data_IF_088400533801
#
_entry.id   IF_088400533801
#
_cell.length_a   1.000
_cell.length_b   1.000
_cell.length_c   1.000
_cell.angle_alpha   90.00
_cell.angle_beta   90.00
_cell.angle_gamma   90.00
#
_symmetry.space_group_name_H-M   'P 1'
#
loop_
_entity.id
_entity.type
_entity.pdbx_description
1 polymer ?
#
# COMPACT_ATOMS: atom_id res chain seq x y z
N UNK A 1 23.26 -6.42 2.15
CA UNK A 1 22.05 -6.51 2.50
C UNK A 1 21.80 -5.44 3.32
N UNK A 2 20.75 -4.88 3.60
CA UNK A 2 20.21 -4.15 4.52
C UNK A 2 19.45 -4.70 5.53
N UNK A 3 19.87 -4.78 7.07
CA UNK A 3 18.97 -6.00 7.87
C UNK A 3 17.80 -4.89 8.54
N UNK A 4 16.70 -5.61 8.43
CA UNK A 4 15.23 -5.08 8.78
C UNK A 4 15.13 -5.98 9.81
N UNK A 5 13.86 -4.88 10.47
CA UNK A 5 12.89 -5.43 11.67
C UNK A 5 11.25 -5.14 11.12
N UNK A 6 10.55 -6.08 11.29
CA UNK A 6 9.14 -5.28 11.33
C UNK A 6 8.66 -4.84 12.52
N UNK A 7 7.77 -3.86 12.72
CA UNK A 7 7.86 -3.57 13.73
C UNK A 7 5.94 -3.60 13.97
N UNK A 8 5.02 -3.79 14.68
CA UNK A 8 3.72 -4.14 14.75
C UNK A 8 3.07 -2.75 15.49
N UNK A 9 1.55 -2.18 15.28
CA UNK A 9 1.08 -1.25 16.05
C UNK A 9 1.21 -0.53 15.10
N UNK A 10 0.32 1.06 15.58
CA UNK A 10 0.53 1.99 15.14
C UNK A 10 0.81 3.75 15.78
N UNK A 11 1.39 3.23 17.03
CA UNK A 11 2.18 4.37 17.39
C UNK A 11 3.51 4.54 17.47
N UNK A 12 3.69 4.59 15.87
CA UNK A 12 5.26 5.15 15.79
C UNK A 12 5.20 6.08 14.64
N UNK A 13 6.02 7.32 15.42
CA UNK A 13 6.20 8.80 14.94
C UNK A 13 6.50 8.54 13.57
N UNK A 14 7.90 7.37 13.13
CA UNK A 14 8.25 7.29 11.51
C UNK A 14 7.54 6.00 11.48
N UNK A 15 7.54 6.64 9.56
CA UNK A 15 7.06 4.64 9.18
C UNK A 15 8.68 3.66 8.98
N UNK A 16 9.53 4.12 8.99
CA UNK A 16 11.06 3.78 9.00
C UNK A 16 11.98 4.63 10.20
N UNK A 17 12.57 3.73 10.74
CA UNK A 17 13.75 4.48 11.63
C UNK A 17 14.87 3.64 11.89
N UNK A 18 15.72 4.45 12.35
CA UNK A 18 17.24 3.99 12.15
C UNK A 18 18.08 4.57 10.52
N UNK A 19 19.58 3.80 10.54
CA UNK A 19 19.88 2.34 11.33
C UNK A 19 20.41 2.91 12.51
N UNK A 20 19.77 1.68 12.98
CA UNK A 20 20.77 1.38 14.28
C UNK A 20 21.72 0.12 14.45
N UNK A 21 22.84 0.59 15.36
CA UNK A 21 24.03 -0.55 14.80
C UNK A 21 23.75 -1.74 16.05
N UNK A 22 23.99 -2.56 15.32
CA UNK A 22 23.59 -3.97 16.50
C UNK A 22 24.85 -5.14 16.21
N UNK A 23 25.01 -5.95 17.13
CA UNK A 23 25.86 -7.16 17.06
C UNK A 23 25.08 -8.08 16.39
N UNK A 24 26.08 -8.57 15.31
CA UNK A 24 25.76 -9.63 14.50
C UNK A 24 27.04 -10.88 14.79
N UNK A 25 26.29 -12.31 14.35
CA UNK A 25 26.68 -13.30 14.26
C UNK A 25 27.17 -13.92 13.50
N UNK A 26 28.12 -13.61 12.61
CA UNK A 26 28.98 -14.58 11.23
C UNK A 26 29.74 -15.41 11.88
N UNK A 27 29.39 -16.74 11.36
CA UNK A 27 30.40 -17.99 11.30
C UNK A 27 30.73 -18.44 12.93
N UNK A 28 29.70 -18.18 13.80
CA UNK A 28 29.98 -18.65 15.49
C UNK A 28 30.76 -17.53 15.75
N UNK A 29 31.25 -16.31 14.96
CA UNK A 29 31.84 -15.36 15.50
C UNK A 29 30.88 -13.72 16.18
N UNK A 30 30.79 -13.29 17.41
CA UNK A 30 29.81 -12.31 17.62
C UNK A 30 30.59 -11.27 17.22
N UNK A 31 30.37 -9.77 16.01
CA UNK A 31 30.63 -8.91 15.76
C UNK A 31 30.05 -7.50 16.00
N UNK A 32 30.56 -6.86 17.08
CA UNK A 32 30.43 -5.55 17.80
C UNK A 32 30.02 -4.62 16.83
N UNK A 33 28.80 -4.57 16.95
CA UNK A 33 27.99 -2.95 15.85
C UNK A 33 28.42 -3.58 14.55
N UNK A 34 28.09 -4.95 14.35
CA UNK A 34 28.38 -5.66 13.10
C UNK A 34 27.00 -5.42 12.00
N UNK A 35 26.04 -5.17 12.74
CA UNK A 35 24.92 -5.14 11.49
C UNK A 35 24.38 -3.87 11.88
N UNK A 36 23.82 -2.92 10.43
CA UNK A 36 22.96 -1.84 10.28
C UNK A 36 21.55 -2.13 10.57
N UNK A 37 20.77 -2.14 11.62
CA UNK A 37 19.17 -2.57 11.61
C UNK A 37 18.42 -1.30 11.46
N UNK A 38 17.92 -1.67 10.46
CA UNK A 38 16.04 -0.56 10.07
C UNK A 38 15.68 -1.16 10.52
N UNK A 39 14.14 -0.54 11.48
CA UNK A 39 12.73 -0.95 12.10
C UNK A 39 11.75 -0.30 11.23
N UNK A 40 11.08 -1.13 10.82
CA UNK A 40 9.82 -0.63 9.52
C UNK A 40 8.71 -0.83 10.60
N UNK A 41 7.67 0.02 10.58
CA UNK A 41 6.61 0.35 10.94
C UNK A 41 5.53 -0.53 9.72
N UNK A 42 5.18 -1.53 10.18
CA UNK A 42 4.45 -2.66 8.88
C UNK A 42 3.16 -2.05 8.78
N UNK A 43 2.36 -1.97 9.64
CA UNK A 43 0.56 -0.91 9.60
C UNK A 43 0.77 -0.14 9.06
N UNK A 44 1.76 0.98 8.89
CA UNK A 44 1.33 2.23 7.31
C UNK A 44 1.54 1.24 7.02
N UNK A 45 2.42 0.53 5.99
CA UNK A 45 2.59 0.51 4.68
C UNK A 45 1.33 -0.43 4.47
N UNK A 46 0.87 -1.80 5.20
CA UNK A 46 -0.29 -2.21 4.95
C UNK A 46 -1.30 -1.29 5.21
N UNK A 47 -1.14 -0.17 5.57
CA UNK A 47 -2.48 0.88 5.71
C UNK A 47 -2.68 1.36 4.36
N UNK A 48 -1.55 1.89 3.76
CA UNK A 48 -0.95 2.49 2.70
C UNK A 48 -1.32 1.48 1.10
N UNK A 49 -0.70 0.38 1.20
CA UNK A 49 -1.20 -0.58 0.08
C UNK A 49 -2.50 -1.14 -0.10
N UNK A 50 -3.40 -1.23 0.73
CA UNK A 50 -5.01 -1.60 0.89
C UNK A 50 -5.59 -0.06 0.27
N UNK A 51 -4.68 1.47 0.74
CA UNK A 51 -5.60 2.07 0.18
C UNK A 51 -5.59 2.25 -1.44
N UNK A 52 -4.14 1.59 -1.71
CA UNK A 52 -3.52 1.82 -3.01
C UNK A 52 -4.54 0.70 -4.12
N UNK A 53 -4.68 -0.20 -3.07
CA UNK A 53 -5.66 -1.44 -3.82
C UNK A 53 -7.07 -0.93 -3.84
N UNK A 54 -7.28 0.47 -3.36
CA UNK A 54 -8.89 0.33 -3.57
C UNK A 54 -8.99 1.78 -4.45
N UNK A 55 -8.02 2.03 -5.08
CA UNK A 55 -7.50 3.09 -6.12
C UNK A 55 -8.83 2.91 -7.49
N UNK A 56 -9.69 3.14 -7.72
CA UNK A 56 -10.51 3.22 -9.14
C UNK A 56 -9.14 2.73 -10.56
N UNK A 57 -9.51 1.86 -11.47
CA UNK A 57 -9.02 1.99 -12.49
C UNK A 57 -9.59 2.20 -13.73
N UNK A 58 -9.15 3.58 -14.48
CA UNK A 58 -9.34 4.32 -16.09
C UNK A 58 -10.22 3.04 -16.34
N UNK A 59 -11.32 2.78 -17.19
CA UNK A 59 -11.86 2.03 -18.01
C UNK A 59 -10.90 2.26 -19.39
N UNK A 60 -11.48 0.60 -20.38
CA UNK A 60 -10.28 0.79 -21.15
C UNK A 60 -10.41 2.25 -22.39
N UNK A 61 -11.75 2.82 -22.14
CA UNK A 61 -12.26 3.86 -23.43
C UNK A 61 -11.48 5.16 -22.59
N UNK A 62 -11.18 5.17 -21.33
CA UNK A 62 -10.53 6.55 -20.88
C UNK A 62 -9.24 6.14 -20.90
N UNK A 63 -9.00 4.89 -20.85
CA UNK A 63 -7.37 4.76 -21.34
C UNK A 63 -7.05 4.76 -23.05
N UNK A 64 -7.73 4.55 -23.47
CA UNK A 64 -7.61 4.74 -24.95
C UNK A 64 -7.89 6.60 -25.49
N UNK A 65 -8.49 7.39 -24.20
CA UNK A 65 -8.74 8.86 -24.71
C UNK A 65 -7.43 9.45 -23.78
N UNK A 66 -6.62 8.31 -23.23
CA UNK A 66 -5.14 8.67 -23.05
C UNK A 66 -5.33 9.85 -21.57
N UNK A 67 -6.20 8.73 -20.51
CA UNK A 67 -6.42 9.07 -19.43
C UNK A 67 -5.44 8.09 -18.56
N UNK A 68 -4.42 8.91 -17.68
CA UNK A 68 -3.84 8.00 -16.81
C UNK A 68 -4.31 7.54 -15.48
N UNK A 69 -2.94 6.59 -15.12
CA UNK A 69 -3.55 6.29 -13.68
C UNK A 69 -3.65 6.77 -12.54
N UNK A 70 -4.41 6.78 -11.77
CA UNK A 70 -4.33 7.61 -10.46
C UNK A 70 -2.51 7.27 -9.82
N UNK A 71 -2.04 8.53 -9.42
CA UNK A 71 -0.61 7.79 -8.34
C UNK A 71 -1.36 7.03 -7.25
N UNK A 72 -0.33 6.20 -7.56
CA UNK A 72 -0.34 4.99 -6.31
C UNK A 72 -1.14 3.99 -6.89
N UNK A 73 -1.16 3.64 -7.65
CA UNK A 73 -2.06 3.05 -8.52
C UNK A 73 -1.21 1.39 -8.90
N UNK A 74 -2.08 0.41 -8.36
CA UNK A 74 -1.05 -1.16 -8.29
C UNK A 74 -0.86 -1.65 -9.71
N UNK A 75 -0.40 -1.73 -10.26
CA UNK A 75 0.27 -2.11 -11.99
C UNK A 75 0.48 -3.88 -11.53
N UNK A 76 -0.58 -4.27 -11.93
CA UNK A 76 -0.16 -6.24 -11.55
C UNK A 76 -0.35 -6.90 -13.46
N UNK A 77 0.93 -7.66 -13.19
CA UNK A 77 1.11 -8.27 -14.93
C UNK A 77 0.34 -9.14 -15.02
N UNK A 78 -0.71 -9.42 -16.05
CA UNK A 78 -1.39 -10.59 -16.60
C UNK A 78 -0.92 -12.12 -16.38
N UNK A 79 0.39 -12.58 -15.95
CA UNK A 79 0.77 -13.57 -15.74
C UNK A 79 0.11 -13.67 -13.59
N UNK A 80 0.06 -12.98 -13.53
CA UNK A 80 0.42 -13.05 -11.66
C UNK A 80 -1.53 -13.69 -11.75
N UNK A 81 -0.98 -15.14 -10.91
CA UNK A 81 -2.09 -15.98 -10.44
C UNK A 81 -2.79 -15.58 -8.94
N UNK A 82 -4.03 -16.19 -9.07
CA UNK A 82 -4.75 -15.75 -7.59
C UNK A 82 -4.11 -16.22 -6.04
N UNK A 83 -3.47 -17.15 -6.04
CA UNK A 83 -3.16 -17.23 -5.01
C UNK A 83 -2.08 -16.36 -4.31
N UNK A 84 -1.65 -15.62 -5.41
CA UNK A 84 -0.80 -14.62 -4.81
C UNK A 84 -1.06 -13.30 -4.43
N UNK A 85 -2.13 -13.15 -5.45
CA UNK A 85 -2.94 -11.71 -4.87
C UNK A 85 -3.67 -12.23 -3.92
N UNK A 86 -4.03 -13.41 -3.50
CA UNK A 86 -4.94 -13.59 -1.83
C UNK A 86 -3.87 -13.63 -1.01
N UNK A 87 -2.70 -13.49 -1.05
CA UNK A 87 -1.38 -13.22 -0.23
C UNK A 87 -0.93 -11.84 -0.22
N UNK A 88 -1.27 -11.55 -1.23
CA UNK A 88 -1.18 -9.86 -1.51
C UNK A 88 -2.25 -9.10 -0.20
N UNK A 89 -3.80 -9.71 -0.33
CA UNK A 89 -4.57 -9.32 0.41
C UNK A 89 -4.75 -10.25 1.74
N UNK A 90 -3.53 -10.88 2.31
CA UNK A 90 -3.68 -12.42 3.48
C UNK A 90 -3.93 -11.56 4.68
N UNK A 91 -4.04 -9.88 5.23
CA UNK A 91 -4.07 -9.45 6.17
C UNK A 91 -5.45 -8.66 6.49
N UNK A 92 -6.32 -8.62 7.37
CA UNK A 92 -7.14 -8.08 7.42
C UNK A 92 -7.30 -6.46 9.25
N UNK A 93 -7.75 -5.16 8.62
CA UNK A 93 -7.40 -4.71 9.67
C UNK A 93 -9.07 -4.68 11.17
N UNK A 94 -8.70 -4.88 12.11
CA UNK A 94 -9.77 -5.43 12.62
C UNK A 94 -9.70 -4.49 13.73
N UNK A 95 -10.77 -3.57 14.01
CA UNK A 95 -10.75 -3.43 15.89
C UNK A 95 -11.26 -3.93 17.29
N UNK A 96 -10.00 -4.22 17.52
CA UNK A 96 -10.55 -5.58 18.68
C UNK A 96 -10.19 -4.38 20.23
N UNK A 97 -11.47 -5.05 21.04
CA UNK A 97 -11.41 -4.47 22.31
C UNK A 97 -10.97 -5.20 23.45
N UNK A 98 -10.05 -4.55 24.80
CA UNK A 98 -8.81 -5.32 25.28
C UNK A 98 -10.22 -5.21 26.51
N UNK A 99 -9.66 -6.25 27.47
CA UNK A 99 -10.75 -6.77 28.73
C UNK A 99 -10.86 -4.90 29.42
N UNK A 100 -10.61 -4.33 29.07
CA UNK A 100 -10.69 -3.11 29.82
C UNK A 100 -11.72 -2.04 29.22
N UNK A 101 -12.16 -2.29 28.02
CA UNK A 101 -13.24 -1.59 27.09
C UNK A 101 -12.53 -0.73 26.01
N UNK A 102 -11.04 -0.36 25.93
CA UNK A 102 -10.00 0.02 24.96
C UNK A 102 -10.51 -0.91 23.83
N UNK A 103 -10.83 -0.30 22.45
CA UNK A 103 -10.83 -0.28 21.30
C UNK A 103 -9.56 0.05 20.43
N UNK A 104 -8.45 -0.82 19.79
CA UNK A 104 -7.64 -0.35 18.84
C UNK A 104 -7.60 -1.17 17.93
N UNK A 105 -7.13 -0.60 16.46
CA UNK A 105 -6.80 -0.76 15.77
C UNK A 105 -5.19 -2.15 15.95
N UNK A 106 -6.17 -3.48 15.02
CA UNK A 106 -5.06 -4.74 15.09
C UNK A 106 -5.41 -5.40 13.34
N UNK A 107 -3.64 -5.40 13.19
CA UNK A 107 -3.83 -6.21 11.44
C UNK A 107 -4.22 -7.84 11.92
N UNK A 108 -4.97 -8.26 11.41
CA UNK A 108 -5.19 -9.60 11.66
C UNK A 108 -4.79 -10.73 10.84
N UNK A 109 -3.51 -11.81 10.42
CA UNK A 109 -3.24 -12.55 9.49
C UNK A 109 -4.63 -13.41 9.47
N UNK A 110 -5.25 -13.37 7.67
CA UNK A 110 -6.35 -14.58 7.83
C UNK A 110 -5.78 -15.61 7.13
N UNK A 111 -4.53 -15.95 6.19
CA UNK A 111 -3.96 -16.87 5.69
C UNK A 111 -2.75 -17.35 6.06
N UNK A 112 -2.10 -18.56 6.35
CA UNK A 112 -0.75 -19.03 6.43
C UNK A 112 0.76 -18.45 5.44
N UNK A 113 -0.12 -17.81 4.28
CA UNK A 113 0.57 -17.17 3.74
C UNK A 113 0.39 -16.13 3.35
N UNK A 114 1.23 -14.86 3.55
CA UNK A 114 1.45 -13.46 3.38
C UNK A 114 2.81 -12.96 2.29
N UNK A 115 3.29 -13.66 1.83
CA UNK A 115 4.83 -13.11 1.46
C UNK A 115 4.65 -12.31 0.61
N UNK A 116 3.67 -12.09 -0.61
CA UNK A 116 3.53 -10.84 -1.30
C UNK A 116 3.48 -9.32 -0.67
N UNK A 117 2.46 -9.32 0.44
CA UNK A 117 2.10 -8.83 1.31
C UNK A 117 2.98 -8.19 1.86
N UNK A 118 3.86 -9.13 2.65
CA UNK A 118 5.12 -8.23 3.44
C UNK A 118 6.61 -8.25 2.13
N UNK A 119 6.83 -8.67 1.12
CA UNK A 119 7.27 -8.59 0.11
C UNK A 119 7.45 -6.78 -0.10
N UNK A 120 5.59 -6.87 -0.53
CA UNK A 120 5.31 -5.15 -1.28
C UNK A 120 5.63 -3.71 0.06
N UNK A 121 5.24 -4.43 1.72
CA UNK A 121 5.08 -3.74 2.48
C UNK A 121 6.80 -3.30 3.01
N UNK A 122 8.19 -4.14 2.55
CA UNK A 122 9.85 -4.05 2.48
C UNK A 122 9.90 -3.18 1.24
N UNK A 123 9.69 -3.99 -0.29
CA UNK A 123 9.61 -2.70 -0.91
C UNK A 123 9.49 -1.10 -1.06
N UNK A 124 8.40 -1.08 -0.58
CA UNK A 124 7.64 0.39 0.38
C UNK A 124 8.84 1.21 1.07
N UNK A 125 9.29 -0.08 2.31
CA UNK A 125 10.17 0.48 2.97
C UNK A 125 11.26 0.83 2.55
N UNK A 126 11.80 0.13 1.67
CA UNK A 126 13.31 0.45 0.96
C UNK A 126 13.28 1.47 0.02
N UNK A 127 11.99 1.94 -0.56
CA UNK A 127 11.49 3.21 -1.39
C UNK A 127 11.81 4.46 -0.22
N UNK A 128 11.17 4.68 1.00
CA UNK A 128 11.52 5.53 2.04
C UNK A 128 12.84 5.43 2.28
N UNK A 129 13.61 4.63 2.75
CA UNK A 129 14.87 4.90 2.66
C UNK A 129 15.61 5.26 2.06
N UNK A 130 15.77 5.18 0.55
CA UNK A 130 16.00 5.75 -0.58
C UNK A 130 15.53 7.05 -0.63
N UNK A 131 14.15 7.21 -0.10
CA UNK A 131 13.93 8.43 -0.10
C UNK A 131 13.22 9.39 -1.36
N UNK A 132 12.84 7.88 -1.96
CA UNK A 132 12.13 8.41 -3.50
C UNK A 132 10.95 9.49 -3.41
N UNK A 133 10.41 9.46 -2.39
CA UNK A 133 9.26 10.41 -2.37
C UNK A 133 9.73 11.91 -2.49
N UNK A 134 11.20 12.11 -2.44
CA UNK A 134 11.87 13.06 -2.78
C UNK A 134 12.19 13.80 -3.70
N UNK A 135 11.82 12.60 -4.60
CA UNK A 135 12.64 12.95 -5.88
C UNK A 135 12.00 13.61 -6.52
N UNK A 136 12.88 14.72 -7.48
CA UNK A 136 12.00 15.93 -8.28
C UNK A 136 12.00 14.87 -9.74
N UNK A 137 11.25 15.83 -10.47
CA UNK A 137 11.05 15.43 -12.08
C UNK A 137 12.65 14.98 -12.55
N UNK A 138 13.46 16.07 -12.41
CA UNK A 138 14.80 15.06 -13.42
C UNK A 138 15.41 13.97 -13.09
N UNK A 139 15.18 13.63 -11.36
CA UNK A 139 15.47 12.24 -11.16
C UNK A 139 15.04 11.30 -11.96
N UNK A 140 13.32 11.44 -11.83
CA UNK A 140 12.70 10.54 -12.29
C UNK A 140 12.97 10.43 -13.99
N UNK A 141 13.58 11.29 -14.45
CA UNK A 141 14.02 11.44 -16.31
C UNK A 141 15.37 10.89 -16.09
N UNK A 142 15.80 10.62 -15.53
CA UNK A 142 17.61 10.53 -15.53
C UNK A 142 17.46 8.69 -15.02
N UNK A 143 16.41 8.29 -14.49
CA UNK A 143 16.14 6.74 -14.46
C UNK A 143 15.11 6.81 -15.59
N UNK A 144 14.44 7.00 -16.05
CA UNK A 144 13.65 6.58 -17.22
C UNK A 144 14.46 6.37 -18.57
N UNK A 145 15.60 7.28 -19.05
CA UNK A 145 16.20 7.15 -19.78
C UNK A 145 17.35 5.86 -19.30
N UNK A 146 17.80 5.79 -18.41
CA UNK A 146 18.63 4.17 -18.19
C UNK A 146 17.34 3.10 -18.16
N UNK A 147 16.43 3.06 -17.48
CA UNK A 147 15.55 1.83 -18.32
C UNK A 147 14.92 2.02 -19.32
N UNK A 148 15.39 2.73 -20.67
CA UNK A 148 15.18 2.89 -21.70
C UNK A 148 13.76 2.71 -21.48
N UNK A 149 12.50 3.73 -21.07
CA UNK A 149 11.34 4.12 -21.11
C UNK A 149 11.26 5.18 -21.30
N UNK A 150 10.07 5.45 -22.36
CA UNK A 150 9.81 6.38 -23.01
C UNK A 150 8.68 6.88 -21.67
N UNK A 151 8.56 8.28 -21.34
CA UNK A 151 7.76 9.16 -20.61
C UNK A 151 6.65 9.69 -21.77
N UNK A 152 5.32 8.51 -21.47
CA UNK A 152 4.01 9.24 -21.38
C UNK A 152 3.82 10.63 -21.08
N UNK A 153 3.52 11.87 -22.03
CA UNK A 153 3.35 12.97 -21.67
C UNK A 153 1.65 12.66 -20.87
N UNK A 154 1.85 13.54 -20.04
CA UNK A 154 0.08 13.66 -19.35
C UNK A 154 -0.31 14.78 -20.09
N UNK A 155 -1.54 13.88 -20.74
CA UNK A 155 -2.55 15.49 -21.58
C UNK A 155 -2.80 14.95 -20.61
N UNK A 156 -2.96 16.81 -20.15
CA UNK A 156 -3.80 17.78 -19.26
C UNK A 156 -5.01 17.62 -19.14
N UNK A 157 -5.72 16.31 -18.26
CA UNK A 157 -7.65 16.63 -18.45
C UNK A 157 -8.14 18.02 -19.34
N UNK A 158 -8.25 17.89 -20.44
CA UNK A 158 -9.39 18.74 -21.01
C UNK A 158 -10.26 19.15 -20.01
N UNK A 159 -10.34 20.61 -19.49
CA UNK A 159 -10.97 20.63 -18.28
C UNK A 159 -12.45 20.58 -19.27
N UNK A 160 -13.02 19.28 -18.53
CA UNK A 160 -14.56 19.17 -19.39
C UNK A 160 -15.58 20.38 -19.23
N UNK A 161 -15.40 20.98 -20.15
CA UNK A 161 -16.26 22.72 -19.62
C UNK A 161 -17.68 21.46 -19.69
N UNK A 162 -18.08 21.46 -17.77
CA UNK A 162 -19.26 21.20 -17.97
C UNK A 162 -20.26 22.14 -17.77
N UNK A 163 -20.53 22.15 -19.14
CA UNK A 163 -21.89 22.90 -19.71
C UNK A 163 -23.21 22.76 -18.73
N UNK A 164 -23.11 24.09 -18.52
CA UNK A 164 -23.60 24.27 -16.68
C UNK A 164 -25.69 23.97 -17.54
N UNK A 165 -25.49 22.51 -16.93
CA UNK A 165 -26.96 21.34 -16.33
C UNK A 165 -27.17 21.31 -15.05
N UNK A 166 -28.57 21.88 -15.19
CA UNK A 166 -29.11 21.94 -13.30
C UNK A 166 -28.85 21.30 -12.75
N UNK A 167 -28.94 21.32 -11.40
CA UNK A 167 -27.80 20.62 -10.33
C UNK A 167 -29.26 19.45 -9.81
N UNK A 168 -28.89 18.23 -10.76
CA UNK A 168 -29.69 16.72 -10.49
C UNK A 168 -28.50 16.22 -9.22
N UNK A 169 -29.01 16.03 -8.60
CA UNK A 169 -27.88 15.40 -7.22
C UNK A 169 -27.27 13.69 -7.98
N UNK A 170 -26.37 13.65 -7.54
CA UNK A 170 -25.64 11.81 -8.21
C UNK A 170 -26.11 11.16 -7.31
N UNK A 171 -27.07 10.24 -7.39
CA UNK A 171 -27.00 9.46 -6.79
C UNK A 171 -26.20 8.27 -6.45
N UNK A 172 -25.14 7.76 -5.26
CA UNK A 172 -24.14 7.41 -5.17
C UNK A 172 -23.84 5.92 -5.54
N UNK A 173 -22.63 5.71 -5.79
CA UNK A 173 -22.58 4.42 -6.36
C UNK A 173 -22.81 3.30 -5.39
N UNK A 174 -23.99 2.37 -6.07
CA UNK A 174 -24.44 1.31 -4.85
C UNK A 174 -23.42 -0.17 -5.19
N UNK A 175 -22.48 -0.23 -4.23
CA UNK A 175 -22.06 -1.83 -4.13
C UNK A 175 -22.85 -2.58 -4.04
N UNK A 176 -22.38 -3.66 -5.52
CA UNK A 176 -23.68 -4.62 -5.43
C UNK A 176 -23.84 -5.48 -4.31
N UNK A 177 -24.92 -6.02 -3.41
CA UNK A 177 -25.08 -6.85 -2.10
C UNK A 177 -24.50 -8.03 -2.55
N UNK A 178 -23.42 -8.76 -1.77
CA UNK A 178 -22.97 -10.26 -1.73
C UNK A 178 -24.50 -10.88 -1.26
N UNK A 179 -24.48 -11.73 -1.84
CA UNK A 179 -26.03 -12.48 -1.80
C UNK A 179 -25.50 -13.85 -1.12
N UNK A 180 -25.32 -13.93 0.19
CA UNK A 180 -24.67 -14.75 0.81
C UNK A 180 -25.30 -14.77 2.26
N UNK A 181 -26.09 -15.59 2.92
CA UNK A 181 -26.39 -15.91 4.56
C UNK A 181 -24.82 -16.18 5.41
N UNK A 182 -24.26 -15.03 5.92
CA UNK A 182 -23.38 -15.21 6.94
C UNK A 182 -24.03 -14.66 8.08
N UNK A 183 -23.97 -15.19 9.44
CA UNK A 183 -24.30 -14.88 10.72
C UNK A 183 -23.18 -14.17 11.33
N UNK A 184 -24.43 -13.18 12.04
CA UNK A 184 -23.89 -11.78 12.31
C UNK A 184 -22.58 -12.36 13.40
N UNK A 185 -21.27 -11.12 12.98
CA UNK A 185 -20.56 -10.85 14.32
C UNK A 185 -20.30 -9.45 13.76
N UNK A 186 -20.74 -8.41 14.63
CA UNK A 186 -20.03 -7.06 14.16
C UNK A 186 -18.93 -7.22 14.35
N UNK A 187 -17.80 -6.53 12.77
CA UNK A 187 -17.21 -6.30 12.74
C UNK A 187 -16.92 -4.32 12.65
N UNK A 188 -16.37 -3.96 13.46
CA UNK A 188 -16.41 -2.32 13.25
C UNK A 188 -15.17 -2.43 12.10
N UNK A 189 -15.34 -1.45 11.25
CA UNK A 189 -14.42 -0.87 10.60
C UNK A 189 -14.20 0.56 10.77
N UNK A 190 -12.96 0.91 10.32
CA UNK A 190 -12.48 2.12 10.53
C UNK A 190 -12.56 3.25 9.67
N UNK A 191 -12.87 4.53 9.69
CA UNK A 191 -14.12 5.14 9.07
C UNK A 191 -12.94 5.69 7.91
N UNK A 192 -11.87 5.75 7.78
CA UNK A 192 -10.63 5.85 6.52
C UNK A 192 -11.11 4.57 5.28
N UNK A 193 -11.02 3.65 6.27
CA UNK A 193 -12.07 2.20 5.06
C UNK A 193 -13.14 2.52 4.44
N UNK A 194 -13.92 3.43 4.43
CA UNK A 194 -15.28 3.43 3.86
C UNK A 194 -15.31 4.78 3.20
N UNK A 195 -15.88 4.01 1.98
CA UNK A 195 -15.90 5.52 0.90
C UNK A 195 -16.47 6.60 1.47
#
# INVERSE_FOLDING_TARGET
VAPIKGLEGFNRATPVSGPTFVDATIGGKRLRRGARLWSVATATFRTETYRFLRLERPSDEDRALGVLDAPGTVHLPDWIDTEWLKQLVAEQLVTVRNKRGYAHPEWQKMRERNEALDTRVYARAAAWIMGTDRWDEATWRRLEAQAGVETRPTVAPAAVEIGAAEPTTPTPPKAGTPTTPRRKRRAYTPNFMRD
#
